data_IF_041792606562
#
_entry.id   IF_041792606562
#
_cell.length_a   1.000
_cell.length_b   1.000
_cell.length_c   1.000
_cell.angle_alpha   90.00
_cell.angle_beta   90.00
_cell.angle_gamma   90.00
#
_symmetry.space_group_name_H-M   'P 1'
#
loop_
_entity.id
_entity.type
_entity.pdbx_description
1 polymer ?
#
# COMPACT_ATOMS: atom_id res chain seq x y z
N UNK A 1 20.25 -2.25 10.17
CA UNK A 1 18.23 -2.16 10.23
C UNK A 1 18.22 -3.57 9.37
N UNK A 2 17.80 -4.62 9.77
CA UNK A 2 17.83 -5.78 9.17
C UNK A 2 16.86 -5.60 8.14
N UNK A 3 17.01 -5.75 6.56
CA UNK A 3 16.02 -6.28 6.10
C UNK A 3 15.10 -6.88 5.75
N UNK A 4 13.94 -6.54 6.78
CA UNK A 4 13.26 -8.00 6.55
C UNK A 4 11.61 -7.65 5.71
N UNK A 5 11.43 -8.10 4.43
CA UNK A 5 10.35 -8.28 3.58
C UNK A 5 8.92 -8.52 4.22
N UNK A 6 8.34 -8.74 4.92
CA UNK A 6 6.57 -8.94 5.24
C UNK A 6 6.05 -9.53 4.46
N UNK A 7 6.62 -10.83 4.21
CA UNK A 7 5.43 -11.49 3.03
C UNK A 7 4.27 -12.40 4.01
N UNK A 8 2.95 -11.91 3.15
CA UNK A 8 1.87 -12.73 3.37
C UNK A 8 1.48 -11.84 4.84
N UNK A 9 1.72 -10.31 4.96
CA UNK A 9 1.41 -9.40 5.92
C UNK A 9 0.66 -8.85 4.74
N UNK A 10 -1.05 -8.41 5.49
CA UNK A 10 -1.70 -7.82 4.82
C UNK A 10 -2.77 -6.57 5.35
N UNK A 11 -2.50 -6.62 6.50
CA UNK A 11 -2.82 -5.56 7.89
C UNK A 11 -1.24 -4.65 7.78
N UNK A 12 -1.66 -3.38 7.79
CA UNK A 12 -1.36 -2.30 7.52
C UNK A 12 -0.55 -2.19 9.00
N UNK A 13 -0.98 -1.87 10.24
CA UNK A 13 -0.56 -1.24 11.24
C UNK A 13 0.18 -2.64 11.74
N UNK A 14 -0.14 -3.70 11.86
CA UNK A 14 0.54 -4.76 12.55
C UNK A 14 2.28 -4.90 11.53
N UNK A 15 2.16 -4.57 9.91
CA UNK A 15 3.52 -4.18 8.84
C UNK A 15 3.97 -3.12 9.48
N UNK A 16 3.48 -1.75 10.10
CA UNK A 16 4.35 -0.89 10.49
C UNK A 16 5.28 -1.10 11.90
N UNK A 17 4.53 -1.74 12.98
CA UNK A 17 4.54 -2.17 14.35
C UNK A 17 6.19 -2.91 14.19
N UNK A 18 5.63 -3.65 13.42
CA UNK A 18 7.05 -4.69 13.19
C UNK A 18 8.33 -4.38 12.81
N UNK A 19 8.54 -2.74 12.01
CA UNK A 19 9.42 -2.83 11.84
C UNK A 19 10.43 -3.55 10.51
N UNK A 20 9.00 -4.21 9.17
CA UNK A 20 9.15 -4.30 8.43
C UNK A 20 9.27 -3.78 7.15
N UNK A 21 9.93 -3.84 6.20
CA UNK A 21 9.99 -3.17 4.65
C UNK A 21 8.62 -2.78 3.96
N UNK A 22 8.85 -2.01 4.05
CA UNK A 22 6.78 -1.62 3.74
C UNK A 22 7.72 0.06 2.50
N UNK A 23 7.18 0.22 1.57
CA UNK A 23 7.12 0.67 0.39
C UNK A 23 6.01 1.87 0.36
N UNK A 24 6.27 3.32 1.08
CA UNK A 24 5.23 3.82 0.79
C UNK A 24 4.64 4.10 -0.29
N UNK A 25 2.97 4.58 -0.56
CA UNK A 25 2.67 4.93 -1.84
C UNK A 25 1.95 5.85 -1.27
N UNK A 26 2.08 6.72 0.34
CA UNK A 26 0.75 7.90 0.09
C UNK A 26 0.87 9.19 -0.81
N UNK A 27 1.92 9.52 -1.34
CA UNK A 27 2.00 10.22 -2.36
C UNK A 27 1.79 9.91 -3.41
N UNK A 28 1.81 9.17 -3.96
CA UNK A 28 1.11 8.68 -5.52
C UNK A 28 -0.31 8.75 -5.33
N UNK A 29 -0.93 8.25 -3.92
CA UNK A 29 -2.34 8.22 -4.05
C UNK A 29 -3.06 9.27 -3.74
N UNK A 30 -1.70 10.11 -2.96
CA UNK A 30 -2.47 11.77 -3.00
C UNK A 30 -2.65 12.23 -4.25
N UNK A 31 -1.52 11.97 -5.36
CA UNK A 31 -1.63 12.94 -6.33
C UNK A 31 -2.52 12.46 -7.43
N UNK A 32 -2.60 11.03 -7.08
CA UNK A 32 -3.93 10.58 -8.12
C UNK A 32 -5.05 11.10 -7.81
N UNK A 33 -5.53 11.12 -6.27
CA UNK A 33 -7.17 11.32 -5.57
C UNK A 33 -7.12 12.94 -6.19
N UNK A 34 -6.28 13.86 -6.20
CA UNK A 34 -6.13 15.64 -5.86
C UNK A 34 -5.94 16.06 -7.36
N UNK A 35 -5.17 15.54 -7.86
CA UNK A 35 -4.71 16.51 -8.75
C UNK A 35 -5.12 15.47 -10.28
N UNK A 36 -5.84 14.47 -10.26
CA UNK A 36 -6.73 13.84 -11.61
C UNK A 36 -8.11 14.03 -11.24
N UNK A 37 -9.05 14.23 -12.81
CA UNK A 37 -10.13 14.31 -12.11
C UNK A 37 -11.00 12.79 -12.82
N UNK A 38 -10.44 11.74 -12.03
CA UNK A 38 -10.51 10.86 -12.50
C UNK A 38 -11.52 9.85 -11.57
N UNK A 39 -12.97 9.99 -12.48
CA UNK A 39 -13.66 9.21 -11.74
C UNK A 39 -13.45 7.93 -11.65
N UNK A 40 -12.74 6.95 -11.75
CA UNK A 40 -12.14 5.74 -11.80
C UNK A 40 -10.85 5.70 -12.35
N UNK A 41 -10.05 4.85 -11.11
CA UNK A 41 -8.85 4.83 -11.26
C UNK A 41 -8.62 2.69 -11.37
N UNK A 42 -8.14 2.09 -12.72
CA UNK A 42 -7.84 1.16 -12.65
C UNK A 42 -6.07 0.69 -12.25
N UNK A 43 -5.93 0.30 -11.54
CA UNK A 43 -4.75 -0.87 -11.28
C UNK A 43 -4.51 -2.02 -11.82
N UNK A 44 -3.73 -2.05 -13.21
CA UNK A 44 -3.51 -3.38 -13.51
C UNK A 44 -2.02 -4.13 -13.10
N UNK A 45 -2.96 -5.16 -11.81
CA UNK A 45 -1.40 -5.52 -11.37
C UNK A 45 -1.86 -6.66 -10.96
N UNK A 46 -0.40 -7.71 -11.13
CA UNK A 46 -0.28 -9.23 -10.85
C UNK A 46 -1.15 -9.19 -9.33
N UNK A 47 -1.34 -10.92 -9.35
CA UNK A 47 -1.13 -11.62 -7.79
C UNK A 47 -0.51 -11.60 -6.81
N UNK A 48 -0.73 -11.26 -5.70
CA UNK A 48 0.05 -10.79 -4.69
C UNK A 48 1.00 -9.84 -4.75
N UNK A 49 0.52 -8.92 -5.93
CA UNK A 49 1.00 -7.12 -5.08
C UNK A 49 0.68 -6.26 -4.31
N UNK A 50 0.71 -7.04 -3.17
CA UNK A 50 0.19 -5.95 -1.88
C UNK A 50 -1.68 -4.98 -1.82
N UNK A 51 -2.33 -5.35 -2.98
CA UNK A 51 -3.46 -5.28 -3.32
C UNK A 51 -4.25 -4.78 -1.63
N UNK A 52 -4.68 -5.99 -1.03
CA UNK A 52 -5.05 -5.85 0.25
C UNK A 52 -4.25 -5.47 1.58
N UNK A 53 -3.40 -4.74 1.34
CA UNK A 53 -2.22 -4.31 2.32
C UNK A 53 -2.18 -2.25 2.39
N UNK A 54 -2.58 -2.52 0.77
CA UNK A 54 -2.93 -0.90 0.17
C UNK A 54 -4.13 -0.71 0.50
N UNK A 55 -5.37 -1.63 0.37
CA UNK A 55 -6.91 -1.44 1.01
C UNK A 55 -6.93 -1.18 2.37
N UNK A 56 -5.96 -1.38 3.34
CA UNK A 56 -5.84 -1.93 4.95
C UNK A 56 -5.38 -0.39 5.36
N UNK A 57 -4.22 -0.15 4.34
CA UNK A 57 -3.58 1.36 4.77
C UNK A 57 -4.30 2.34 4.18
N UNK A 58 -5.56 2.59 3.26
CA UNK A 58 -6.35 3.53 3.39
C UNK A 58 -7.58 3.37 3.88
N UNK A 59 -7.89 2.54 5.02
CA UNK A 59 -9.16 1.94 6.14
C UNK A 59 -8.54 2.44 7.07
N UNK A 60 -7.42 2.61 7.54
CA UNK A 60 -6.74 3.23 8.77
C UNK A 60 -6.28 4.24 9.12
#
# INVERSE_FOLDING_TARGET
>A
MDFKVGVGKSDFAALRESGNYYVDKTELIYELVNDTDNQVTLFTRPRRFGKTLMMSMMEN
#
